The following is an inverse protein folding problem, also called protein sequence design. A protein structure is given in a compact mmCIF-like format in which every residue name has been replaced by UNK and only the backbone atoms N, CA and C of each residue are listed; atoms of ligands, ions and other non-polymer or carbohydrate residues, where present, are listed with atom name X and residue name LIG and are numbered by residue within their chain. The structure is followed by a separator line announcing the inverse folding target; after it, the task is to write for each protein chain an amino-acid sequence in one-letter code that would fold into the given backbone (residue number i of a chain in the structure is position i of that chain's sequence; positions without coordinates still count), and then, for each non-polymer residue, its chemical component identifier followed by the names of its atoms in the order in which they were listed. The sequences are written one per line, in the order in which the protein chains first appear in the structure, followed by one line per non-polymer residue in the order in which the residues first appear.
data_IF_376011345768
#
_entry.id   IF_376011345768
#
_cell.length_a   1.000
_cell.length_b   1.000
_cell.length_c   1.000
_cell.angle_alpha   90.00
_cell.angle_beta   90.00
_cell.angle_gamma   90.00
#
_symmetry.space_group_name_H-M   'P 1'
#
loop_
_entity.id
_entity.type
_entity.pdbx_description
1 polymer ?
#
# COMPACT_ATOMS: atom_id res chain seq x y z
N UNK A 1 -50.61 -56.84 -32.87
CA UNK A 1 -51.44 -57.92 -32.75
C UNK A 1 -50.96 -58.84 -31.53
N UNK A 2 -50.79 -58.91 -30.43
CA UNK A 2 -52.33 -58.21 -29.70
C UNK A 2 -52.07 -58.41 -28.10
N UNK A 3 -52.09 -57.58 -27.44
CA UNK A 3 -53.49 -57.15 -26.75
C UNK A 3 -52.88 -57.76 -25.57
N UNK A 4 -53.24 -57.38 -24.41
CA UNK A 4 -54.02 -57.60 -23.29
C UNK A 4 -53.10 -57.92 -21.71
N UNK A 5 -53.47 -57.01 -21.24
CA UNK A 5 -53.57 -57.07 -19.10
C UNK A 5 -54.74 -57.50 -18.67
N UNK A 6 -55.59 -57.26 -17.09
CA UNK A 6 -53.92 -57.57 -15.85
C UNK A 6 -54.66 -58.71 -14.88
N UNK A 7 -54.45 -59.04 -13.37
CA UNK A 7 -54.11 -57.57 -12.49
C UNK A 7 -53.18 -58.15 -11.24
N UNK A 8 -52.89 -57.28 -10.65
CA UNK A 8 -52.74 -57.18 -9.41
C UNK A 8 -51.60 -57.77 -8.12
N UNK A 9 -50.61 -56.93 -8.04
CA UNK A 9 -49.59 -56.94 -6.69
C UNK A 9 -49.80 -55.48 -6.19
N UNK A 10 -50.21 -55.00 -5.28
CA UNK A 10 -50.02 -54.15 -3.89
C UNK A 10 -49.08 -53.08 -4.06
N UNK A 11 -48.95 -51.59 -3.83
CA UNK A 11 -47.67 -50.77 -3.97
C UNK A 11 -47.87 -51.02 -2.47
N UNK A 12 -46.13 -50.51 -1.85
CA UNK A 12 -45.63 -49.81 -0.65
C UNK A 12 -45.58 -48.50 -1.24
N UNK A 13 -45.48 -47.68 0.36
CA UNK A 13 -46.19 -46.29 0.27
C UNK A 13 -44.93 -45.12 -0.11
N UNK A 14 -45.22 -44.22 -0.77
CA UNK A 14 -44.10 -42.88 -0.34
C UNK A 14 -44.99 -42.69 0.57
N UNK A 15 -43.75 -41.89 2.03
CA UNK A 15 -43.83 -40.77 2.50
C UNK A 15 -42.76 -40.60 2.86
N UNK A 16 -41.71 -39.27 3.46
CA UNK A 16 -42.41 -37.94 3.39
C UNK A 16 -41.12 -37.53 3.68
N UNK A 17 -41.23 -36.20 3.47
CA UNK A 17 -40.45 -34.54 3.31
C UNK A 17 -38.87 -34.74 4.05
N UNK A 18 -37.59 -34.29 3.35
CA UNK A 18 -36.39 -34.02 3.58
C UNK A 18 -36.37 -34.36 5.32
N UNK A 19 -35.99 -33.90 6.22
CA UNK A 19 -35.69 -33.16 7.31
C UNK A 19 -35.82 -31.71 7.65
N UNK A 20 -36.44 -31.01 7.86
CA UNK A 20 -36.49 -29.74 8.01
C UNK A 20 -35.87 -29.63 9.47
N UNK A 21 -34.59 -28.82 8.79
CA UNK A 21 -33.48 -28.60 9.25
C UNK A 21 -34.74 -27.58 10.33
N UNK A 22 -33.94 -27.51 11.89
CA UNK A 22 -34.63 -26.51 13.04
C UNK A 22 -33.48 -25.13 12.35
N UNK A 23 -34.60 -24.18 11.79
CA UNK A 23 -34.12 -23.23 11.45
C UNK A 23 -33.47 -22.48 13.18
N UNK A 24 -32.50 -22.50 13.64
CA UNK A 24 -31.39 -21.81 14.58
C UNK A 24 -30.21 -21.61 13.91
N UNK A 25 -30.11 -20.84 12.70
CA UNK A 25 -28.51 -20.09 12.53
C UNK A 25 -27.72 -19.48 13.57
N UNK A 26 -27.67 -19.88 14.97
CA UNK A 26 -26.50 -19.51 15.59
C UNK A 26 -25.08 -19.72 14.53
N UNK A 27 -24.86 -17.71 14.50
CA UNK A 27 -23.63 -17.58 13.50
C UNK A 27 -22.40 -17.90 14.38
N UNK A 28 -21.94 -19.10 14.96
CA UNK A 28 -20.65 -19.57 15.30
C UNK A 28 -20.00 -20.27 14.77
N UNK A 29 -20.35 -20.89 13.50
CA UNK A 29 -19.55 -21.84 12.80
C UNK A 29 -19.61 -21.75 11.66
N UNK A 30 -18.51 -20.66 11.78
CA UNK A 30 -17.96 -19.76 10.48
C UNK A 30 -16.26 -20.00 11.14
N UNK A 31 -15.59 -20.44 10.24
CA UNK A 31 -14.22 -20.16 10.86
C UNK A 31 -13.68 -19.06 10.76
N UNK A 32 -12.95 -18.83 11.76
CA UNK A 32 -12.97 -17.77 12.69
C UNK A 32 -11.98 -16.78 11.70
N UNK A 33 -11.21 -17.16 10.72
CA UNK A 33 -10.82 -16.12 9.52
C UNK A 33 -12.04 -14.94 8.51
N UNK A 34 -13.04 -16.30 8.45
CA UNK A 34 -14.43 -15.30 7.78
C UNK A 34 -14.95 -14.74 8.32
N UNK A 35 -15.00 -15.06 9.93
CA UNK A 35 -16.26 -14.11 10.86
C UNK A 35 -15.28 -12.78 11.30
N UNK A 36 -13.96 -13.10 10.88
CA UNK A 36 -13.30 -11.29 11.35
C UNK A 36 -13.18 -10.65 10.18
N UNK A 37 -13.50 -11.47 8.92
CA UNK A 37 -13.11 -10.51 7.46
C UNK A 37 -14.98 -9.66 7.19
N UNK A 38 -15.53 -10.29 7.79
CA UNK A 38 -17.55 -9.08 7.72
C UNK A 38 -17.17 -8.29 8.87
N UNK A 39 -16.89 -8.62 9.84
CA UNK A 39 -16.49 -7.78 10.99
C UNK A 39 -15.37 -6.30 10.31
N UNK A 40 -14.38 -6.78 9.52
CA UNK A 40 -13.72 -5.66 8.71
C UNK A 40 -14.37 -5.06 7.95
N UNK A 41 -14.99 -5.84 7.03
CA UNK A 41 -16.13 -4.98 5.99
C UNK A 41 -17.01 -4.11 6.51
N UNK A 42 -17.95 -4.63 7.51
CA UNK A 42 -18.88 -3.34 8.19
C UNK A 42 -18.57 -2.83 9.47
N UNK A 43 -17.00 -2.21 9.40
CA UNK A 43 -16.53 -1.68 10.52
C UNK A 43 -16.66 0.11 9.69
N UNK A 44 -17.54 1.20 10.72
CA UNK A 44 -17.30 2.33 10.57
C UNK A 44 -16.17 2.71 10.17
N UNK A 45 -15.84 4.35 8.74
CA UNK A 45 -15.12 4.54 8.19
C UNK A 45 -13.79 5.12 9.40
N UNK A 46 -14.03 5.60 10.69
CA UNK A 46 -13.23 6.21 11.55
C UNK A 46 -12.65 4.97 12.18
N UNK A 47 -13.56 3.52 12.01
CA UNK A 47 -12.49 2.74 13.15
C UNK A 47 -11.52 2.09 11.82
N UNK A 48 -11.73 1.96 10.31
CA UNK A 48 -10.34 1.99 9.27
C UNK A 48 -9.68 2.96 9.69
N UNK A 49 -10.06 4.05 9.09
CA UNK A 49 -8.95 4.80 8.99
C UNK A 49 -7.71 4.95 10.78
N UNK A 50 -8.83 4.38 11.70
CA UNK A 50 -7.74 4.91 12.79
C UNK A 50 -6.74 3.25 13.14
N UNK A 51 -7.40 2.60 12.62
CA UNK A 51 -6.52 1.24 11.93
C UNK A 51 -5.47 1.25 10.86
N UNK A 52 -5.38 2.23 10.48
CA UNK A 52 -4.74 2.32 9.51
C UNK A 52 -3.49 2.97 9.76
N UNK A 53 -3.73 4.30 10.65
CA UNK A 53 -3.05 4.70 11.37
C UNK A 53 -1.83 3.96 12.11
N UNK A 54 -2.74 3.02 13.23
CA UNK A 54 -2.03 2.80 14.14
C UNK A 54 -1.01 1.10 13.48
N UNK A 55 -1.75 0.50 12.58
CA UNK A 55 -0.93 -0.05 12.13
C UNK A 55 0.58 0.40 11.00
N UNK A 56 0.65 1.12 10.62
CA UNK A 56 1.30 2.05 10.01
C UNK A 56 1.97 3.49 10.59
N UNK A 57 2.27 3.44 11.84
CA UNK A 57 2.54 5.08 12.24
C UNK A 57 3.70 5.47 11.60
N UNK A 58 2.76 6.40 10.26
CA UNK A 58 3.72 7.74 9.60
C UNK A 58 4.18 8.50 10.17
N UNK A 59 6.30 8.73 10.49
CA UNK A 59 6.36 9.64 11.11
C UNK A 59 6.21 11.04 10.55
N UNK A 60 5.85 12.20 11.25
CA UNK A 60 4.86 13.40 10.67
C UNK A 60 6.26 14.39 9.62
N UNK A 61 7.33 13.73 10.27
CA UNK A 61 8.98 14.32 9.34
C UNK A 61 9.76 12.84 9.60
N UNK A 62 10.49 13.00 8.21
CA UNK A 62 11.53 12.06 7.99
C UNK A 62 12.65 12.97 7.65
N UNK A 63 14.10 11.96 8.06
CA UNK A 63 14.96 12.67 7.45
C UNK A 63 15.68 12.15 6.40
N UNK A 64 16.40 13.24 5.43
CA UNK A 64 16.57 13.21 4.14
C UNK A 64 17.97 13.10 3.99
N UNK A 65 19.25 12.42 3.90
CA UNK A 65 21.00 12.68 3.57
C UNK A 65 20.64 13.15 2.24
N UNK A 66 20.89 14.29 1.78
CA UNK A 66 21.94 14.36 0.48
C UNK A 66 23.36 14.24 0.71
N UNK A 67 22.96 13.59 -0.63
CA UNK A 67 24.85 12.94 -0.98
C UNK A 67 25.15 13.66 -2.49
N UNK A 68 26.25 14.54 -2.73
CA UNK A 68 26.82 14.96 -3.84
C UNK A 68 27.04 13.58 -4.93
N UNK A 69 27.30 13.55 -6.08
CA UNK A 69 27.92 12.70 -7.04
C UNK A 69 28.36 13.40 -7.98
N UNK A 70 29.70 13.14 -7.71
CA UNK A 70 30.58 13.65 -8.94
C UNK A 70 30.66 15.42 -9.13
N UNK A 71 30.77 15.76 -10.34
CA UNK A 71 31.66 17.26 -9.29
C UNK A 71 30.63 18.30 -9.23
N UNK A 72 28.79 17.95 -8.74
CA UNK A 72 27.76 18.34 -7.87
C UNK A 72 28.40 19.36 -6.53
N UNK A 73 27.88 20.39 -7.02
CA UNK A 73 28.36 21.28 -5.03
C UNK A 73 27.79 20.17 -3.88
N UNK A 74 28.71 20.17 -2.96
CA UNK A 74 28.64 20.21 -1.45
C UNK A 74 27.26 20.80 -0.47
N UNK A 75 26.36 20.68 -0.04
CA UNK A 75 25.76 21.27 0.53
C UNK A 75 26.24 21.55 2.22
N UNK A 76 25.90 22.56 2.23
CA UNK A 76 26.25 22.82 3.81
C UNK A 76 25.92 22.03 4.71
N UNK A 77 24.69 21.20 4.67
CA UNK A 77 23.97 20.24 5.54
C UNK A 77 23.73 19.14 4.84
N UNK A 78 24.32 18.69 5.06
CA UNK A 78 23.71 16.98 4.55
C UNK A 78 22.45 16.38 4.85
N UNK A 79 22.15 16.65 6.11
CA UNK A 79 20.69 15.99 6.65
C UNK A 79 19.85 17.17 6.77
N UNK A 80 18.30 16.93 6.28
CA UNK A 80 17.35 17.88 6.37
C UNK A 80 16.01 16.82 6.89
N UNK A 81 15.24 17.18 8.04
CA UNK A 81 13.91 17.00 8.79
C UNK A 81 12.96 17.70 7.08
N UNK A 82 12.40 16.91 6.50
CA UNK A 82 10.92 17.46 5.57
C UNK A 82 10.04 16.62 5.59
N UNK A 83 8.55 17.22 6.31
CA UNK A 83 7.93 16.64 6.31
C UNK A 83 7.02 15.93 5.15
N UNK A 84 6.40 14.42 6.08
CA UNK A 84 5.75 13.00 5.00
C UNK A 84 5.10 13.28 4.23
N UNK A 85 4.22 14.73 4.68
CA UNK A 85 3.40 15.03 3.06
C UNK A 85 3.81 16.03 2.21
N UNK A 86 4.73 16.60 1.87
CA UNK A 86 5.16 16.63 0.61
C UNK A 86 5.49 15.96 -0.30
N UNK A 87 5.36 16.17 -1.79
CA UNK A 87 5.73 15.66 -2.51
C UNK A 87 6.97 15.47 -3.03
N UNK A 88 8.10 14.29 -3.69
CA UNK A 88 9.61 14.74 -4.38
C UNK A 88 9.85 15.76 -4.99
N UNK A 89 8.82 16.58 -6.01
CA UNK A 89 9.13 17.43 -6.61
C UNK A 89 9.91 19.24 -5.93
N UNK A 90 8.68 19.33 -5.33
CA UNK A 90 9.49 20.27 -3.34
C UNK A 90 10.88 20.17 -3.13
N UNK A 91 11.36 18.63 -3.14
CA UNK A 91 12.53 18.46 -2.62
C UNK A 91 13.75 18.97 -4.00
N UNK A 92 13.55 18.56 -5.29
CA UNK A 92 13.68 19.04 -6.52
C UNK A 92 14.58 20.51 -6.20
N UNK A 93 13.13 21.02 -6.02
CA UNK A 93 13.02 22.83 -6.21
C UNK A 93 13.41 23.07 -4.75
N UNK A 94 13.74 23.20 -3.85
CA UNK A 94 14.44 23.24 -2.23
C UNK A 94 15.94 22.78 -2.77
N UNK A 95 16.29 21.85 -3.39
CA UNK A 95 17.97 21.37 -3.87
C UNK A 95 18.45 22.64 -4.65
N UNK A 96 17.48 23.12 -5.68
CA UNK A 96 17.84 23.93 -6.72
C UNK A 96 18.29 25.52 -5.97
N UNK A 97 17.41 26.22 -4.83
CA UNK A 97 17.12 26.73 -4.69
C UNK A 97 18.39 26.94 -3.19
N UNK A 98 19.00 25.97 -2.61
CA UNK A 98 20.01 25.63 -1.86
C UNK A 98 21.59 25.61 -2.35
N UNK A 99 21.57 25.01 -3.80
CA UNK A 99 22.90 24.92 -4.40
C UNK A 99 23.04 26.58 -5.21
N UNK A 100 21.76 27.69 -5.29
CA UNK A 100 21.70 28.08 -6.09
C UNK A 100 21.54 28.10 -7.89
N UNK A 101 21.31 27.25 -8.15
CA UNK A 101 21.25 27.03 -9.52
C UNK A 101 20.43 27.74 -10.47
N UNK A 102 19.84 27.89 -11.63
CA UNK A 102 19.77 28.45 -12.45
C UNK A 102 18.48 28.06 -13.29
N UNK A 103 17.28 28.38 -13.82
CA UNK A 103 16.28 27.36 -14.03
C UNK A 103 17.00 26.62 -15.09
N UNK A 104 17.86 27.23 -16.04
CA UNK A 104 18.38 26.72 -17.16
C UNK A 104 19.52 25.38 -17.10
N UNK A 105 19.55 24.92 -15.63
CA UNK A 105 20.50 23.97 -14.97
C UNK A 105 19.92 23.00 -14.54
N UNK A 106 20.06 21.81 -15.15
CA UNK A 106 18.92 20.37 -14.97
C UNK A 106 19.88 19.73 -14.04
N UNK A 107 18.89 19.48 -12.82
CA UNK A 107 19.67 18.32 -11.47
C UNK A 107 18.87 17.13 -11.86
N UNK A 108 19.64 15.97 -11.57
CA UNK A 108 19.58 14.40 -11.26
C UNK A 108 19.60 14.02 -10.21
N UNK A 109 18.31 13.66 -9.42
CA UNK A 109 18.36 13.17 -8.08
C UNK A 109 17.73 11.52 -8.32
N UNK A 110 18.96 10.71 -7.02
CA UNK A 110 18.84 9.16 -7.16
C UNK A 110 18.71 9.01 -5.78
N UNK A 111 17.35 8.16 -5.60
CA UNK A 111 17.29 7.51 -4.01
C UNK A 111 18.35 6.84 -3.98
N UNK A 112 19.33 6.27 -3.14
CA UNK A 112 19.90 5.70 -2.75
C UNK A 112 20.95 5.32 -4.15
N UNK A 113 21.36 6.31 -4.80
CA UNK A 113 22.13 6.16 -6.10
C UNK A 113 21.54 5.10 -6.90
N UNK A 114 20.24 4.50 -7.01
CA UNK A 114 19.98 3.00 -7.92
C UNK A 114 18.91 3.72 -8.85
N UNK A 115 18.35 4.42 -8.04
CA UNK A 115 17.06 4.70 -9.31
C UNK A 115 16.50 6.41 -8.65
N UNK A 116 15.59 7.14 -10.00
CA UNK A 116 15.06 8.33 -9.94
C UNK A 116 13.59 8.08 -9.38
N UNK A 117 13.51 9.06 -8.93
CA UNK A 117 11.57 8.57 -8.29
C UNK A 117 11.19 9.97 -9.20
N UNK A 118 9.91 9.70 -9.32
CA UNK A 118 8.37 10.34 -9.58
C UNK A 118 8.67 11.77 -9.07
N UNK A 119 8.20 12.95 -9.66
CA UNK A 119 8.50 14.43 -8.87
C UNK A 119 7.46 14.12 -7.61
N UNK A 120 5.89 13.42 -8.36
CA UNK A 120 4.75 13.44 -8.22
C UNK A 120 4.88 12.28 -6.65
N UNK A 121 5.77 11.70 -6.51
CA UNK A 121 5.96 10.37 -5.25
C UNK A 121 5.69 11.44 -4.21
N UNK A 122 5.32 10.92 -2.79
CA UNK A 122 5.58 11.23 -1.62
C UNK A 122 6.55 10.81 -0.89
N UNK A 123 7.31 11.72 -0.40
CA UNK A 123 8.76 11.41 0.33
C UNK A 123 8.42 10.80 1.36
N UNK A 124 7.11 10.80 1.98
CA UNK A 124 6.82 9.70 3.26
C UNK A 124 6.74 8.35 2.31
N UNK A 125 6.65 7.53 1.68
CA UNK A 125 6.32 6.54 0.73
C UNK A 125 8.05 5.98 0.66
N UNK A 126 8.57 7.18 -0.28
CA UNK A 126 10.31 7.24 -0.58
C UNK A 126 10.73 6.61 1.00
N UNK A 127 10.88 6.82 1.82
CA UNK A 127 11.63 6.92 3.20
C UNK A 127 10.75 5.75 3.77
N UNK A 128 9.50 5.30 3.59
CA UNK A 128 9.03 4.07 4.35
C UNK A 128 9.78 2.52 3.67
N UNK A 129 9.51 3.01 2.07
CA UNK A 129 10.03 1.78 1.34
C UNK A 129 12.06 1.69 1.23
N UNK A 130 12.60 2.59 1.32
CA UNK A 130 13.82 2.99 0.81
C UNK A 130 15.06 3.57 1.95
N UNK A 131 14.48 3.86 3.36
CA UNK A 131 15.22 4.15 4.19
C UNK A 131 16.20 3.31 4.52
N UNK A 132 17.71 3.86 4.54
CA UNK A 132 18.99 3.36 5.30
C UNK A 132 19.46 3.81 6.68
N UNK A 133 19.25 2.96 7.74
CA UNK A 133 19.54 3.65 9.08
C UNK A 133 18.49 5.18 9.26
N UNK A 134 17.77 4.50 9.29
CA UNK A 134 16.03 5.74 9.77
C UNK A 134 16.76 7.04 8.78
N UNK A 135 17.54 7.00 7.70
CA UNK A 135 17.29 8.21 6.91
C UNK A 135 17.18 7.64 5.16
N UNK A 136 16.41 8.48 4.49
CA UNK A 136 16.46 8.53 2.87
C UNK A 136 17.60 9.20 2.47
N UNK A 137 18.36 8.09 1.55
CA UNK A 137 19.56 9.14 0.79
C UNK A 137 19.09 9.68 -0.55
N UNK A 138 19.33 10.55 -0.65
CA UNK A 138 18.68 11.16 -1.93
C UNK A 138 20.43 11.60 -2.24
N UNK A 139 20.51 10.91 -3.71
CA UNK A 139 22.06 11.35 -4.21
C UNK A 139 21.98 12.30 -5.39
N UNK A 140 22.47 13.30 -5.60
CA UNK A 140 22.20 14.36 -6.50
C UNK A 140 23.73 14.91 -7.91
N UNK A 141 23.06 14.70 -8.96
CA UNK A 141 23.77 15.09 -9.97
C UNK A 141 23.67 16.19 -10.92
N UNK A 142 24.85 17.31 -11.46
CA UNK A 142 24.12 18.10 -12.33
C UNK A 142 24.10 17.24 -13.81
N UNK A 143 24.88 15.78 -14.25
CA UNK A 143 24.72 15.40 -15.49
C UNK A 143 24.42 13.73 -15.21
N UNK A 144 23.74 13.67 -15.59
CA UNK A 144 22.91 11.93 -15.77
C UNK A 144 24.54 10.81 -15.33
N UNK A 145 24.51 10.90 -14.31
CA UNK A 145 25.56 9.56 -13.85
C UNK A 145 25.56 8.70 -13.96
N UNK A 146 24.23 8.10 -14.75
CA UNK A 146 24.17 6.41 -15.41
C UNK A 146 23.51 6.64 -16.64
N UNK A 147 23.81 6.25 -17.40
CA UNK A 147 23.72 6.64 -18.90
C UNK A 147 24.84 5.55 -20.31
#
# INVERSE_FOLDING_TARGET
MSDQSPPSTTPPPVPSDPPKIPSSTSTDDLPVALSASLVLTSLPRDGKLALDKALHPRPTKVNIRFKPIGSAPALDKAVYKIKTSQRFENVVKFLRDSLGLRSSEGIFLYVNSTFAPGGDENVGNLWNCFRVDDQLIVSYAMNAAFG
#
